data_IF_361955269574
#
_entry.id   IF_361955269574
#
_cell.length_a   1.000
_cell.length_b   1.000
_cell.length_c   1.000
_cell.angle_alpha   90.00
_cell.angle_beta   90.00
_cell.angle_gamma   90.00
#
_symmetry.space_group_name_H-M   'P 1'
#
loop_
_entity.id
_entity.type
_entity.pdbx_description
1 polymer ?
#
# COMPACT_ATOMS: atom_id res chain seq x y z
N UNK A 1 4.15 9.91 7.71
CA UNK A 1 3.27 9.75 8.18
C UNK A 1 3.71 9.31 9.51
N UNK A 2 3.23 8.54 10.84
CA UNK A 2 3.91 7.96 11.67
C UNK A 2 3.46 6.49 11.53
N UNK A 3 4.41 5.94 12.38
CA UNK A 3 4.74 4.48 12.66
C UNK A 3 3.26 3.67 12.73
N UNK A 4 2.52 4.50 13.51
CA UNK A 4 1.13 3.53 13.37
C UNK A 4 0.43 3.22 12.48
N UNK A 5 0.63 4.35 11.44
CA UNK A 5 -0.33 5.02 10.14
C UNK A 5 0.27 4.25 9.37
N UNK A 6 1.70 4.30 9.13
CA UNK A 6 2.26 2.92 8.81
C UNK A 6 2.07 1.23 8.50
N UNK A 7 2.04 1.18 9.92
CA UNK A 7 1.56 -0.23 10.45
C UNK A 7 0.04 -0.78 10.01
N UNK A 8 -0.60 0.61 10.15
CA UNK A 8 -2.03 0.41 9.83
C UNK A 8 -2.28 -0.08 8.12
N UNK A 9 -1.61 0.80 7.48
CA UNK A 9 -1.52 0.80 6.00
C UNK A 9 -1.02 -0.25 5.26
N UNK A 10 0.30 -0.73 5.98
CA UNK A 10 0.89 -2.84 6.27
C UNK A 10 -0.64 -3.55 5.68
N UNK A 11 -1.06 -3.21 7.46
CA UNK A 11 -2.35 -4.44 7.52
C UNK A 11 -3.60 -4.26 6.19
N UNK A 12 -3.56 -2.80 5.91
CA UNK A 12 -4.53 -3.10 4.71
C UNK A 12 -4.21 -3.57 3.72
N UNK A 13 -3.12 -3.26 3.10
CA UNK A 13 -2.36 -3.48 2.04
C UNK A 13 -2.48 -5.49 2.15
N UNK A 14 -2.19 -5.94 2.99
CA UNK A 14 -2.21 -7.82 2.94
C UNK A 14 -3.62 -7.85 2.78
N UNK A 15 -4.61 -7.06 4.11
CA UNK A 15 -6.22 -7.87 3.70
C UNK A 15 -6.33 -7.25 1.95
N UNK A 16 -5.67 -7.04 1.33
CA UNK A 16 -6.05 -6.35 -0.09
C UNK A 16 -5.41 -7.37 -0.88
N UNK A 17 -4.56 -7.83 -0.64
CA UNK A 17 -3.49 -8.98 -1.59
C UNK A 17 -4.50 -10.52 -0.88
N UNK A 18 -4.28 -10.54 0.32
CA UNK A 18 -5.26 -11.50 0.46
C UNK A 18 -6.31 -11.97 -0.16
N UNK A 19 -7.33 -11.05 -0.26
CA UNK A 19 -8.45 -10.48 -1.05
C UNK A 19 -8.42 -11.22 -2.55
N UNK A 20 -7.20 -10.57 -3.34
CA UNK A 20 -7.07 -10.51 -4.89
C UNK A 20 -6.54 -12.23 -4.56
N UNK A 21 -5.73 -12.70 -3.77
CA UNK A 21 -5.01 -14.26 -3.92
C UNK A 21 -6.59 -15.03 -3.96
N UNK A 22 -7.23 -14.60 -3.17
CA UNK A 22 -8.79 -15.77 -3.15
C UNK A 22 -9.68 -15.37 -4.39
N UNK A 23 -9.30 -13.83 -5.28
CA UNK A 23 -10.02 -13.64 -6.83
C UNK A 23 -9.40 -14.74 -7.43
N UNK A 24 -8.37 -14.93 -7.23
CA UNK A 24 -7.42 -15.72 -8.16
C UNK A 24 -5.50 -15.31 -8.50
N UNK A 25 -5.63 -14.47 -8.13
CA UNK A 25 -4.02 -13.20 -8.11
C UNK A 25 -3.46 -14.73 -7.66
N UNK A 26 -2.80 -15.09 -8.84
CA UNK A 26 -1.34 -15.97 -8.90
C UNK A 26 0.52 -14.85 -8.29
N UNK A 27 0.26 -14.40 -6.81
CA UNK A 27 0.81 -14.12 -6.24
C UNK A 27 0.95 -14.61 -4.75
N UNK A 28 2.10 -14.85 -3.83
CA UNK A 28 2.16 -15.43 -2.22
C UNK A 28 1.91 -13.56 -2.01
N UNK A 29 1.44 -13.90 -0.31
CA UNK A 29 1.42 -12.49 0.72
C UNK A 29 2.83 -12.00 0.66
N UNK A 30 2.88 -11.27 0.40
CA UNK A 30 4.28 -10.37 0.87
C UNK A 30 4.38 -10.31 2.04
N UNK A 31 5.65 -10.70 2.23
CA UNK A 31 6.49 -10.65 3.61
C UNK A 31 7.39 -9.59 3.84
N UNK A 32 6.82 -8.69 4.59
CA UNK A 32 7.52 -7.18 4.56
C UNK A 32 7.42 -6.85 5.95
N UNK A 33 8.85 -5.78 6.77
CA UNK A 33 8.63 -5.36 7.84
C UNK A 33 8.46 -3.90 7.65
N UNK A 34 8.25 -2.93 8.68
CA UNK A 34 8.12 -1.51 8.67
C UNK A 34 9.12 -0.93 9.64
N UNK A 35 10.02 -0.44 8.33
CA UNK A 35 11.39 -0.23 9.37
C UNK A 35 10.99 1.16 10.39
N UNK A 36 10.94 1.12 11.73
CA UNK A 36 10.47 2.47 12.41
C UNK A 36 11.69 3.37 12.41
N UNK A 37 12.94 2.83 11.79
CA UNK A 37 13.94 4.29 11.84
C UNK A 37 13.79 5.03 10.78
N UNK A 38 13.49 4.54 9.17
CA UNK A 38 13.52 5.43 8.12
C UNK A 38 11.87 5.19 7.82
N UNK A 39 11.18 6.18 7.81
CA UNK A 39 9.30 6.04 7.29
C UNK A 39 9.30 6.10 5.63
N UNK A 40 10.23 6.77 5.26
CA UNK A 40 10.93 7.17 3.77
C UNK A 40 10.97 5.83 3.07
N UNK A 41 11.95 5.49 3.45
CA UNK A 41 12.06 3.40 2.85
C UNK A 41 10.71 2.63 3.44
N UNK A 42 10.36 2.93 4.09
CA UNK A 42 8.98 2.31 4.51
C UNK A 42 8.04 2.69 3.79
N UNK A 43 7.37 3.58 3.56
CA UNK A 43 6.49 3.90 2.49
C UNK A 43 6.86 3.58 1.09
N UNK A 44 8.32 3.72 0.69
CA UNK A 44 8.48 3.39 -0.51
C UNK A 44 8.40 1.79 -0.49
N UNK A 45 8.81 0.77 0.48
CA UNK A 45 8.55 -0.53 0.09
C UNK A 45 7.11 -1.05 0.10
N UNK A 46 6.29 -0.47 1.33
CA UNK A 46 4.54 -0.75 0.57
C UNK A 46 4.00 -0.36 -0.48
N UNK A 47 4.78 0.92 -1.80
CA UNK A 47 4.12 1.12 -2.27
C UNK A 47 4.51 0.13 -3.85
N UNK A 48 5.85 -0.61 -3.24
CA UNK A 48 6.50 -1.40 -4.52
C UNK A 48 5.26 -3.10 -3.98
N UNK A 49 4.27 -3.18 -3.28
CA UNK A 49 3.89 -3.79 -3.10
C UNK A 49 2.72 -4.25 -3.45
N UNK A 50 2.11 -3.20 -3.13
CA UNK A 50 0.57 -3.08 -3.78
C UNK A 50 0.63 -3.47 -5.39
N UNK A 51 -0.40 -4.45 -6.15
CA UNK A 51 -0.58 -4.49 -7.51
C UNK A 51 -1.59 -3.38 -7.22
N UNK A 52 -1.11 -2.40 -8.52
CA UNK A 52 -1.54 -1.26 -9.59
C UNK A 52 -1.03 -1.48 -10.36
N UNK A 53 -1.70 -0.28 -11.81
CA UNK A 53 -1.16 -0.08 -13.00
C UNK A 53 0.22 0.90 -12.86
N UNK A 54 0.10 0.72 -13.67
CA UNK A 54 1.75 1.51 -14.36
C UNK A 54 0.99 3.17 -13.79
N UNK A 55 0.54 3.65 -14.24
CA UNK A 55 -0.55 5.13 -14.31
C UNK A 55 -0.61 5.30 -12.63
N UNK A 56 -1.16 4.39 -11.80
CA UNK A 56 -1.18 4.82 -10.58
C UNK A 56 -0.05 4.88 -10.13
N UNK A 57 1.25 3.90 -10.68
CA UNK A 57 2.56 4.10 -9.73
C UNK A 57 3.27 5.12 -10.07
N UNK A 58 3.27 5.53 -11.38
CA UNK A 58 3.81 7.22 -11.68
C UNK A 58 3.39 7.86 -11.08
N UNK A 59 2.09 7.96 -10.76
CA UNK A 59 1.55 9.23 -10.04
C UNK A 59 2.12 9.17 -8.66
N UNK A 60 1.80 7.75 -7.90
CA UNK A 60 2.27 7.70 -6.54
C UNK A 60 4.16 8.14 -6.39
N UNK A 61 4.61 8.06 -7.37
CA UNK A 61 5.88 8.26 -7.11
C UNK A 61 6.25 9.91 -8.03
N UNK A 62 5.24 10.76 -8.39
CA UNK A 62 5.62 12.01 -8.82
C UNK A 62 5.18 12.85 -8.08
N UNK A 63 4.52 12.39 -6.53
CA UNK A 63 4.62 13.26 -5.63
C UNK A 63 6.00 13.47 -5.07
N UNK A 64 6.56 14.75 -4.43
CA UNK A 64 7.51 15.25 -4.23
C UNK A 64 7.91 15.26 -2.43
N UNK A 65 6.61 14.78 -1.54
CA UNK A 65 6.50 14.50 0.05
C UNK A 65 5.88 13.50 0.16
N UNK A 66 6.45 13.37 1.20
CA UNK A 66 6.26 11.90 1.97
C UNK A 66 5.15 11.94 2.04
N UNK A 67 4.38 12.67 2.97
CA UNK A 67 3.02 12.73 3.48
C UNK A 67 2.00 12.82 2.04
N UNK A 68 2.28 13.53 1.36
CA UNK A 68 1.39 13.15 -0.51
C UNK A 68 1.13 11.93 -0.78
N UNK A 69 2.68 11.19 -0.78
CA UNK A 69 2.52 9.92 -1.21
C UNK A 69 2.20 8.95 -0.42
N UNK A 70 2.26 8.90 0.95
CA UNK A 70 1.34 7.98 2.18
C UNK A 70 0.08 8.35 1.19
N UNK A 71 -0.87 9.72 1.65
CA UNK A 71 -2.67 10.11 1.66
C UNK A 71 -2.59 9.38 0.41
N UNK A 72 -2.13 9.75 -0.64
CA UNK A 72 -2.30 8.82 -2.46
C UNK A 72 -2.34 7.17 -2.05
N UNK A 73 -1.45 6.34 -1.93
CA UNK A 73 -1.54 5.68 -1.15
C UNK A 73 -2.67 4.89 -0.81
N UNK A 74 -2.73 5.44 0.71
CA UNK A 74 -3.89 5.37 1.65
C UNK A 74 -5.28 5.32 1.58
N UNK A 75 -5.29 6.16 0.32
CA UNK A 75 -6.81 6.32 0.04
C UNK A 75 -7.01 5.56 -1.23
N UNK A 76 -5.96 5.26 -2.19
CA UNK A 76 -6.46 3.66 -3.33
C UNK A 76 -6.52 2.69 -2.56
N UNK A 77 -5.84 2.21 -1.50
CA UNK A 77 -6.52 1.25 -0.83
C UNK A 77 -7.03 0.81 0.13
N UNK A 78 -7.60 2.15 0.99
CA UNK A 78 -9.04 2.19 1.35
C UNK A 78 -10.10 1.67 0.43
N UNK A 79 -10.04 2.68 -0.94
CA UNK A 79 -10.93 2.69 -2.12
C UNK A 79 -11.48 1.06 -2.54
N UNK A 80 -10.35 0.56 -2.77
CA UNK A 80 -10.18 -0.95 -3.02
C UNK A 80 -10.93 -1.91 -1.99
N UNK A 81 -10.56 -1.70 -0.55
CA UNK A 81 -10.97 -2.16 0.71
C UNK A 81 -12.67 -2.07 0.58
N UNK A 82 -13.01 -0.95 0.35
CA UNK A 82 -14.35 -0.44 0.63
C UNK A 82 -15.10 -0.87 -0.83
N UNK A 83 -14.89 -0.71 -1.55
CA UNK A 83 -15.19 -1.66 -3.18
C UNK A 83 -15.84 -3.19 -2.93
N UNK A 84 -14.80 -3.52 -2.11
CA UNK A 84 -14.89 -5.14 -1.93
C UNK A 84 -15.98 -5.40 -0.83
N UNK A 85 -16.25 -4.82 -0.05
CA UNK A 85 -17.04 -5.45 1.34
C UNK A 85 -18.79 -4.30 0.84
N UNK A 86 -18.64 -4.10 -0.04
CA UNK A 86 -19.95 -3.67 -0.73
C UNK A 86 -20.81 -4.46 -1.38
#
# INVERSE_FOLDING_TARGET
PSVEELLQLQSNIKKVISMLIEQGLDMQLPDFEIDTESRIISLWNLCTKVPMSIEMRNKLLSHNSIDDRFEELNNYVQLILKKSFN
#
